data_IF_394281944303
#
_entry.id   IF_394281944303
#
_cell.length_a   1.000
_cell.length_b   1.000
_cell.length_c   1.000
_cell.angle_alpha   90.00
_cell.angle_beta   90.00
_cell.angle_gamma   90.00
#
_symmetry.space_group_name_H-M   'P 1'
#
loop_
_entity.id
_entity.type
_entity.pdbx_description
1 polymer ?
#
# COMPACT_ATOMS: atom_id res chain seq x y z
N UNK A 1 -6.19 18.89 8.47
CA UNK A 1 -7.45 19.15 8.28
C UNK A 1 -7.79 17.57 7.54
N UNK A 2 -9.51 17.31 8.16
CA UNK A 2 -10.15 16.09 7.94
C UNK A 2 -11.13 16.32 6.63
N UNK A 3 -10.70 15.37 5.97
CA UNK A 3 -11.82 15.29 4.46
C UNK A 3 -12.59 14.49 4.82
N UNK A 4 -13.43 15.40 4.24
CA UNK A 4 -15.17 15.56 4.65
C UNK A 4 -15.87 14.66 3.84
N UNK A 5 -17.11 14.01 4.09
CA UNK A 5 -17.96 13.28 2.50
C UNK A 5 -18.13 14.52 1.60
N UNK A 6 -18.56 15.79 1.93
CA UNK A 6 -18.60 16.81 1.01
C UNK A 6 -17.17 16.84 -0.04
N UNK A 7 -15.59 17.27 0.78
CA UNK A 7 -14.67 16.75 0.26
C UNK A 7 -14.40 15.91 -1.20
N UNK A 8 -14.97 14.61 -0.19
CA UNK A 8 -14.98 13.29 -1.61
C UNK A 8 -15.63 13.28 -2.09
N UNK A 9 -17.13 14.07 -2.62
CA UNK A 9 -17.54 13.96 -3.41
C UNK A 9 -17.37 14.84 -4.08
N UNK A 10 -16.36 15.90 -3.96
CA UNK A 10 -16.12 16.87 -5.13
C UNK A 10 -15.34 17.00 -5.60
N UNK A 11 -13.72 15.97 -5.21
CA UNK A 11 -12.84 15.90 -5.97
C UNK A 11 -13.41 14.00 -6.76
N UNK A 12 -14.55 13.29 -6.53
CA UNK A 12 -15.62 12.19 -7.13
C UNK A 12 -16.09 12.84 -8.95
N UNK A 13 -16.64 13.74 -8.61
CA UNK A 13 -17.17 14.83 -9.69
C UNK A 13 -15.87 15.65 -10.51
N UNK A 14 -15.42 15.49 -9.97
CA UNK A 14 -13.34 16.16 -10.92
C UNK A 14 -13.35 15.29 -11.53
N UNK A 15 -13.33 14.04 -10.92
CA UNK A 15 -12.41 12.06 -12.00
C UNK A 15 -13.72 12.09 -12.63
N UNK A 16 -15.03 12.02 -12.34
CA UNK A 16 -16.05 11.85 -13.30
C UNK A 16 -16.45 12.92 -14.69
N UNK A 17 -15.86 13.92 -14.60
CA UNK A 17 -15.96 14.57 -16.03
C UNK A 17 -14.74 14.33 -16.79
N UNK A 18 -13.63 14.18 -16.03
CA UNK A 18 -12.36 13.64 -16.54
C UNK A 18 -12.30 12.48 -17.70
N UNK A 19 -13.40 11.74 -17.11
CA UNK A 19 -13.28 10.46 -17.37
C UNK A 19 -13.84 9.98 -18.81
N UNK A 20 -13.63 9.74 -20.17
CA UNK A 20 -14.26 9.40 -21.45
C UNK A 20 -14.55 8.32 -21.66
N UNK A 21 -14.34 7.29 -21.03
CA UNK A 21 -15.20 5.59 -20.67
C UNK A 21 -15.06 5.51 -20.06
N UNK A 22 -16.43 5.20 -18.86
CA UNK A 22 -16.80 4.80 -17.68
C UNK A 22 -16.65 3.10 -17.78
N UNK A 23 -16.60 2.48 -18.61
CA UNK A 23 -15.78 1.05 -18.57
C UNK A 23 -14.32 0.90 -19.01
N UNK A 24 -13.63 1.58 -18.87
CA UNK A 24 -11.87 1.94 -19.06
C UNK A 24 -11.73 2.45 -17.74
N UNK A 25 -12.55 2.70 -17.11
CA UNK A 25 -12.22 3.43 -15.52
C UNK A 25 -11.21 4.71 -15.73
N UNK A 26 -10.60 5.23 -14.50
CA UNK A 26 -9.48 6.53 -14.37
C UNK A 26 -8.25 6.39 -15.14
N UNK A 27 -7.85 5.17 -15.08
CA UNK A 27 -7.09 5.42 -16.30
C UNK A 27 -6.54 4.64 -17.62
N UNK A 28 -7.38 3.30 -17.64
CA UNK A 28 -7.23 2.32 -18.96
C UNK A 28 -5.74 1.90 -19.11
N UNK A 29 -5.50 1.57 -20.07
CA UNK A 29 -4.27 0.24 -20.59
C UNK A 29 -2.93 0.85 -20.84
N UNK A 30 -3.32 2.28 -21.32
CA UNK A 30 -2.01 3.28 -21.90
C UNK A 30 -1.33 3.59 -21.01
N UNK A 31 -2.20 3.86 -19.71
CA UNK A 31 -1.60 4.52 -18.71
C UNK A 31 -0.24 4.17 -18.31
N UNK A 32 0.02 4.75 -17.72
CA UNK A 32 1.74 4.48 -16.70
C UNK A 32 1.19 3.67 -15.48
N UNK A 33 -0.02 4.16 -15.25
CA UNK A 33 -0.54 3.66 -14.00
C UNK A 33 -0.91 2.07 -14.00
N UNK A 34 -1.86 1.67 -15.16
CA UNK A 34 -1.97 0.35 -15.64
C UNK A 34 -0.67 -0.90 -15.54
N UNK A 35 1.04 0.08 -16.35
CA UNK A 35 1.82 -0.44 -16.76
C UNK A 35 2.60 -0.83 -16.24
N UNK A 36 2.67 0.05 -14.73
CA UNK A 36 3.40 -0.13 -13.25
C UNK A 36 2.84 -1.42 -12.39
N UNK A 37 1.38 -0.84 -12.35
CA UNK A 37 0.60 -1.63 -11.12
C UNK A 37 0.35 -3.19 -11.56
N UNK A 38 0.35 -3.28 -13.00
CA UNK A 38 -0.13 -4.81 -13.36
C UNK A 38 1.03 -6.13 -12.93
N UNK A 39 2.42 -5.31 -12.41
CA UNK A 39 3.17 -6.56 -12.04
C UNK A 39 3.70 -6.67 -10.45
N UNK A 40 3.08 -8.31 -10.79
CA UNK A 40 2.66 -8.82 -9.09
C UNK A 40 4.20 -8.60 -8.17
N UNK A 41 5.36 -8.24 -8.62
CA UNK A 41 6.79 -8.56 -8.24
C UNK A 41 6.36 -6.59 -7.22
N UNK A 42 5.47 -5.88 -7.22
CA UNK A 42 5.35 -4.78 -6.13
C UNK A 42 4.86 -5.40 -5.23
N UNK A 43 4.34 -6.19 -4.69
CA UNK A 43 4.22 -6.75 -3.51
C UNK A 43 5.21 -7.27 -2.69
N UNK A 44 6.71 -7.28 -3.11
CA UNK A 44 7.76 -6.92 -2.97
C UNK A 44 7.74 -6.13 -1.57
N UNK A 45 7.70 -4.63 -2.17
CA UNK A 45 7.49 -3.61 -1.64
C UNK A 45 6.25 -3.61 -0.17
N UNK A 46 5.88 -4.62 0.05
CA UNK A 46 4.55 -4.77 1.03
C UNK A 46 4.99 -4.68 2.63
N UNK A 47 6.19 -5.09 2.96
CA UNK A 47 6.77 -4.79 4.16
C UNK A 47 7.28 -3.14 4.23
N UNK A 48 8.20 -2.87 3.00
CA UNK A 48 8.13 -1.37 2.94
C UNK A 48 6.89 0.11 3.04
N UNK A 49 5.86 -0.86 2.87
CA UNK A 49 4.88 0.22 2.27
C UNK A 49 4.12 0.26 3.73
N UNK A 50 3.89 -1.15 4.29
CA UNK A 50 3.61 -1.39 5.90
C UNK A 50 3.96 -0.49 6.29
N UNK A 51 5.51 -0.17 6.27
CA UNK A 51 6.66 0.29 7.80
C UNK A 51 6.44 1.66 7.70
N UNK A 52 6.77 2.30 6.31
CA UNK A 52 6.70 3.60 5.87
C UNK A 52 5.03 4.16 6.29
N UNK A 53 4.73 3.33 6.44
CA UNK A 53 2.26 4.05 6.91
C UNK A 53 2.81 4.04 8.60
N UNK A 54 3.23 2.73 9.37
CA UNK A 54 3.12 2.86 10.26
C UNK A 54 4.81 3.52 11.15
N UNK A 55 4.97 4.44 10.25
CA UNK A 55 6.02 5.29 11.10
C UNK A 55 5.34 6.39 11.20
N UNK A 56 4.19 6.75 10.84
CA UNK A 56 3.71 7.98 11.49
C UNK A 56 2.66 7.11 12.24
N UNK A 57 3.15 8.02 13.40
CA UNK A 57 2.08 7.53 14.88
C UNK A 57 0.26 7.44 14.65
N UNK A 58 -0.48 8.32 14.12
CA UNK A 58 -1.73 8.23 13.95
C UNK A 58 -2.02 7.22 13.13
N UNK A 59 -1.30 6.59 12.35
CA UNK A 59 -1.74 5.25 11.36
C UNK A 59 -1.09 4.19 11.71
N UNK A 60 0.00 4.30 12.73
CA UNK A 60 0.20 2.83 13.62
C UNK A 60 -1.59 2.70 14.57
N UNK A 61 -1.18 4.31 14.76
CA UNK A 61 -2.44 3.64 16.15
C UNK A 61 -4.16 3.36 15.54
N UNK A 62 -3.99 4.15 14.45
CA UNK A 62 -5.50 3.92 13.91
C UNK A 62 -5.42 2.13 13.22
N UNK A 63 -4.25 1.57 13.36
CA UNK A 63 -4.70 0.69 11.87
C UNK A 63 -4.13 -0.76 13.85
N UNK A 64 -3.77 -0.06 14.70
CA UNK A 64 -3.44 -1.28 16.06
C UNK A 64 -5.14 -1.16 16.80
N UNK A 65 -5.95 0.26 16.75
CA UNK A 65 -7.02 -0.04 17.58
C UNK A 65 -8.10 -0.30 16.73
N UNK A 66 -7.91 -0.47 15.32
CA UNK A 66 -9.39 -0.54 14.84
C UNK A 66 -8.93 -1.66 13.50
N UNK A 67 -7.98 -2.23 13.25
CA UNK A 67 -7.53 -2.83 12.23
C UNK A 67 -7.51 -4.38 12.95
N UNK A 68 -8.47 -5.76 11.79
CA UNK A 68 -8.40 -6.57 11.99
C UNK A 68 -7.27 -7.11 11.27
N UNK A 69 -5.86 -6.90 11.26
CA UNK A 69 -4.98 -7.10 10.61
C UNK A 69 -4.30 -8.15 11.81
N UNK A 70 -4.37 -8.34 12.74
CA UNK A 70 -3.72 -9.53 13.30
C UNK A 70 -4.69 -10.83 13.55
N UNK A 71 -6.12 -10.52 13.42
CA UNK A 71 -7.21 -11.74 14.05
C UNK A 71 -7.10 -12.17 12.91
N UNK A 72 -7.42 -11.96 11.08
CA UNK A 72 -7.51 -11.53 9.89
C UNK A 72 -6.33 -11.14 9.01
N UNK A 73 -5.52 -11.54 9.10
CA UNK A 73 -4.47 -10.77 8.02
C UNK A 73 -4.81 -10.91 6.78
N UNK A 74 -5.03 -11.96 6.37
CA UNK A 74 -5.09 -12.78 4.86
C UNK A 74 -6.28 -12.07 4.20
N UNK A 75 -7.68 -11.78 5.19
CA UNK A 75 -8.62 -11.11 4.65
C UNK A 75 -8.62 -9.85 4.75
N UNK A 76 -8.05 -9.41 6.05
CA UNK A 76 -7.58 -7.99 5.96
C UNK A 76 -6.54 -7.50 4.40
N UNK A 77 -5.66 -8.27 4.22
CA UNK A 77 -5.42 -8.05 2.90
C UNK A 77 -6.04 -7.75 1.57
N UNK A 78 -7.02 -9.12 1.89
CA UNK A 78 -7.51 -9.06 0.33
C UNK A 78 -8.45 -8.18 0.02
N UNK A 79 -9.64 -8.06 1.53
CA UNK A 79 -10.05 -6.67 0.87
C UNK A 79 -9.64 -5.58 0.66
N UNK A 80 -8.32 -5.10 1.63
CA UNK A 80 -7.43 -3.85 1.12
C UNK A 80 -7.34 -3.75 -0.72
N UNK A 81 -6.96 -4.97 -0.92
CA UNK A 81 -6.44 -5.17 -2.62
C UNK A 81 -7.60 -5.11 -3.22
N UNK A 82 -8.96 -5.53 -2.87
CA UNK A 82 -10.43 -5.50 -3.50
C UNK A 82 -10.42 -4.23 -3.85
N UNK A 83 -10.24 -3.28 -3.31
CA UNK A 83 -10.90 -1.69 -3.16
C UNK A 83 -9.56 -0.74 -4.03
N UNK A 84 -8.51 -1.49 -3.53
CA UNK A 84 -7.01 -0.79 -4.44
C UNK A 84 -7.35 -1.03 -5.86
N UNK A 85 -7.57 -2.27 -6.17
CA UNK A 85 -7.84 -3.18 -7.58
C UNK A 85 -9.15 -2.53 -8.24
N UNK A 86 -10.12 -2.80 -7.46
CA UNK A 86 -11.28 -1.75 -7.88
C UNK A 86 -11.03 -0.09 -8.69
N UNK A 87 -10.44 0.51 -8.11
CA UNK A 87 -10.27 2.02 -8.09
C UNK A 87 -9.08 2.17 -9.44
N UNK A 88 -7.79 0.69 -9.76
CA UNK A 88 -6.96 1.22 -10.14
C UNK A 88 -7.44 0.46 -11.67
N UNK A 89 -8.12 -0.59 -11.81
CA UNK A 89 -8.26 -1.51 -13.20
C UNK A 89 -10.21 -1.78 -12.92
N UNK A 90 -10.55 -1.33 -11.90
CA UNK A 90 -11.81 -1.45 -12.25
C UNK A 90 -12.73 -0.47 -13.40
N UNK A 91 -13.99 -0.66 -13.68
CA UNK A 91 -14.95 0.57 -14.10
C UNK A 91 -15.41 2.03 -13.20
N UNK A 92 -15.59 2.84 -14.01
CA UNK A 92 -15.49 4.00 -12.83
C UNK A 92 -16.56 3.70 -11.74
N UNK A 93 -17.94 2.91 -12.56
CA UNK A 93 -18.80 2.43 -10.82
C UNK A 93 -18.12 2.14 -9.71
N UNK A 94 -17.54 1.14 -10.17
CA UNK A 94 -16.77 -0.03 -8.93
C UNK A 94 -15.49 1.19 -8.15
N UNK A 95 -14.62 2.07 -8.96
CA UNK A 95 -14.10 2.58 -8.45
C UNK A 95 -14.87 3.68 -7.11
N UNK A 96 -15.70 4.24 -7.89
CA UNK A 96 -16.78 5.38 -6.88
C UNK A 96 -16.86 4.42 -5.95
N UNK A 97 -17.61 3.25 -5.81
CA UNK A 97 -18.42 3.06 -5.55
C UNK A 97 -17.44 2.48 -4.03
N UNK A 98 -16.18 1.68 -4.46
CA UNK A 98 -15.10 1.78 -3.59
C UNK A 98 -14.28 2.95 -2.77
N UNK A 99 -14.53 4.36 -3.49
CA UNK A 99 -13.68 5.08 -2.61
C UNK A 99 -14.90 5.53 -1.40
N UNK A 100 -16.04 5.73 -2.09
CA UNK A 100 -17.21 5.74 -0.85
C UNK A 100 -17.26 5.03 -0.16
N UNK A 101 -17.25 3.85 -0.17
CA UNK A 101 -17.41 2.79 0.52
C UNK A 101 -15.75 3.20 1.78
N UNK A 102 -14.99 3.10 1.01
CA UNK A 102 -13.14 3.38 2.07
C UNK A 102 -13.54 4.42 2.86
N UNK A 103 -13.70 5.52 2.55
CA UNK A 103 -14.48 6.68 3.04
C UNK A 103 -14.82 6.68 4.41
N UNK A 104 -16.55 5.76 4.43
CA UNK A 104 -17.45 5.08 5.14
C UNK A 104 -16.55 4.72 5.91
N UNK A 105 -16.01 3.55 5.97
CA UNK A 105 -14.78 2.98 6.86
C UNK A 105 -14.10 3.60 7.71
N UNK A 106 -12.91 4.56 6.79
CA UNK A 106 -12.36 5.57 7.54
C UNK A 106 -12.55 7.02 8.55
N UNK A 107 -14.13 7.24 7.95
CA UNK A 107 -15.37 7.88 9.09
C UNK A 107 -15.80 7.10 10.34
N UNK A 108 -14.73 6.05 10.44
CA UNK A 108 -15.50 5.82 11.79
C UNK A 108 -13.91 5.13 12.40
N UNK A 109 -13.02 5.32 11.64
CA UNK A 109 -11.70 5.41 12.94
C UNK A 109 -10.82 6.39 13.06
N UNK A 110 -11.48 7.00 14.60
CA UNK A 110 -10.85 7.87 15.20
C UNK A 110 -10.39 7.05 16.66
N UNK A 111 -9.43 7.71 16.97
CA UNK A 111 -9.16 7.46 18.19
C UNK A 111 -8.14 8.53 19.01
N UNK A 112 -7.44 7.64 20.23
CA UNK A 112 -6.30 8.90 20.66
C UNK A 112 -5.08 8.04 20.77
N UNK A 113 -3.85 8.66 20.30
CA UNK A 113 -2.48 7.85 20.92
C UNK A 113 -2.36 8.05 22.29
N UNK A 114 -1.54 6.34 22.78
CA UNK A 114 -1.64 6.05 23.81
C UNK A 114 -0.35 6.08 24.27
N UNK A 115 0.41 6.68 23.42
CA UNK A 115 1.96 7.21 24.00
C UNK A 115 2.63 8.62 23.79
N UNK A 116 3.52 8.85 24.40
CA UNK A 116 4.52 9.79 23.38
C UNK A 116 5.22 9.40 22.52
N UNK A 117 5.10 9.60 21.48
CA UNK A 117 6.31 8.91 20.11
C UNK A 117 6.55 10.36 18.83
N UNK A 118 7.42 10.32 19.15
CA UNK A 118 8.00 11.78 18.17
C UNK A 118 7.80 13.18 18.73
N UNK A 119 7.07 13.30 17.77
CA UNK A 119 6.07 14.97 18.22
C UNK A 119 4.65 14.75 18.63
N UNK A 120 4.21 13.46 18.86
CA UNK A 120 3.01 13.08 19.36
C UNK A 120 2.86 13.39 20.48
N UNK A 121 2.58 14.26 21.59
CA UNK A 121 1.96 13.44 23.12
C UNK A 121 0.79 12.41 23.46
N UNK A 122 0.77 11.69 24.50
CA UNK A 122 0.21 10.97 24.97
C UNK A 122 -1.17 11.78 24.91
N UNK A 123 -2.50 10.94 24.45
CA UNK A 123 -3.65 11.66 24.28
C UNK A 123 -4.29 12.67 23.27
N UNK A 124 -3.03 12.69 22.29
CA UNK A 124 -2.97 13.17 21.18
C UNK A 124 -3.98 12.24 19.83
N UNK A 125 -5.40 12.78 20.02
CA UNK A 125 -6.23 12.79 18.53
C UNK A 125 -5.67 12.35 17.04
N UNK A 126 -6.15 11.24 16.81
CA UNK A 126 -6.24 11.15 15.31
C UNK A 126 -7.74 10.91 14.52
N UNK A 127 -7.43 10.76 13.17
CA UNK A 127 -8.80 10.34 12.59
C UNK A 127 -7.94 9.95 11.01
N UNK A 128 -8.57 8.42 10.82
CA UNK A 128 -7.88 8.28 9.71
C UNK A 128 -8.66 8.82 8.34
N UNK A 129 -9.06 10.15 8.31
CA UNK A 129 -9.63 10.90 7.25
C UNK A 129 -8.47 12.11 7.26
N UNK A 130 -7.68 12.35 8.09
CA UNK A 130 -6.60 13.55 8.27
C UNK A 130 -6.28 13.63 7.04
N UNK A 131 -6.09 14.75 6.42
CA UNK A 131 -5.27 14.22 4.81
C UNK A 131 -3.84 14.48 4.57
N UNK A 132 -2.91 15.00 5.75
CA UNK A 132 -1.72 14.42 5.62
C UNK A 132 -1.28 13.25 6.18
N UNK A 133 -1.97 12.45 6.58
CA UNK A 133 -1.92 11.14 6.82
C UNK A 133 -2.56 10.35 5.68
N UNK A 134 -3.46 10.72 5.39
CA UNK A 134 -4.10 9.99 4.40
C UNK A 134 -2.94 10.45 2.48
N UNK A 135 -2.75 11.72 2.59
CA UNK A 135 -1.55 11.93 1.48
C UNK A 135 -0.27 11.02 1.93
N UNK A 136 0.36 11.18 2.94
CA UNK A 136 1.62 10.06 3.43
C UNK A 136 1.13 8.30 2.93
N UNK A 137 0.20 7.98 3.27
CA UNK A 137 0.19 6.29 3.10
C UNK A 137 -0.45 6.32 1.84
N UNK A 138 -0.75 7.22 0.74
CA UNK A 138 -0.96 7.55 -0.46
C UNK A 138 0.93 7.47 -1.28
N UNK A 139 1.11 8.62 -0.73
CA UNK A 139 2.41 8.59 -0.88
C UNK A 139 3.67 7.33 -0.97
N UNK A 140 3.82 6.66 0.27
CA UNK A 140 4.46 5.43 0.89
C UNK A 140 4.21 4.64 -0.53
N UNK A 141 2.58 4.31 -1.20
CA UNK A 141 2.45 3.68 -1.88
C UNK A 141 3.04 3.45 -3.36
N UNK A 142 3.00 4.83 -3.65
CA UNK A 142 3.44 5.42 -4.95
C UNK A 142 5.05 5.27 -5.58
N UNK A 143 5.82 5.69 -4.43
CA UNK A 143 6.91 5.79 -3.85
C UNK A 143 7.39 4.01 -4.12
N UNK A 144 6.66 3.44 -3.43
CA UNK A 144 7.05 1.95 -2.93
C UNK A 144 7.24 0.98 -4.67
N UNK A 145 6.00 1.52 -5.32
CA UNK A 145 6.05 1.31 -7.00
C UNK A 145 6.75 1.45 -7.33
N UNK A 146 7.25 3.05 -7.87
CA UNK A 146 8.13 3.38 -8.11
C UNK A 146 9.67 2.24 -8.21
N UNK A 147 9.84 2.72 -6.57
CA UNK A 147 11.46 1.50 -6.67
C UNK A 147 11.53 0.53 -6.54
N UNK A 148 10.28 -0.20 -5.99
CA UNK A 148 10.26 -1.35 -6.52
C UNK A 148 10.51 -2.02 -8.30
N UNK A 149 9.88 -1.69 -9.12
CA UNK A 149 9.54 -1.05 -10.36
C UNK A 149 10.96 -1.10 -10.86
N UNK A 150 11.72 0.17 -10.54
CA UNK A 150 13.07 0.31 -11.06
C UNK A 150 13.99 -0.54 -10.21
N UNK A 151 13.78 -0.93 -9.51
CA UNK A 151 14.91 -2.35 -8.99
C UNK A 151 14.37 -3.62 -9.29
N UNK A 152 13.84 -3.97 -9.95
CA UNK A 152 13.11 -5.48 -10.44
C UNK A 152 12.65 -5.75 -12.16
N UNK A 153 12.51 -4.32 -13.09
CA UNK A 153 12.03 -4.34 -14.33
C UNK A 153 13.53 -3.22 -15.12
N UNK A 154 13.01 -2.55 -14.64
CA UNK A 154 14.24 -1.43 -15.42
C UNK A 154 13.57 0.13 -14.68
N UNK A 155 14.89 0.87 -14.84
CA UNK A 155 14.56 2.22 -15.05
C UNK A 155 13.94 2.72 -15.79
N UNK A 156 12.82 3.85 -14.94
CA UNK A 156 11.74 4.81 -15.50
C UNK A 156 12.40 6.17 -15.98
N UNK A 157 11.81 7.00 -17.11
CA UNK A 157 12.05 8.21 -17.04
C UNK A 157 11.57 9.30 -16.79
N UNK A 158 12.40 10.06 -16.52
CA UNK A 158 11.54 11.30 -16.00
C UNK A 158 9.90 11.40 -16.39
N UNK A 159 9.40 11.51 -17.65
CA UNK A 159 8.32 11.84 -18.23
C UNK A 159 7.93 10.88 -17.48
N UNK A 160 8.40 9.26 -17.50
CA UNK A 160 7.26 8.14 -17.60
C UNK A 160 7.02 8.49 -15.68
N UNK A 161 7.93 8.73 -14.93
CA UNK A 161 7.73 9.08 -13.40
C UNK A 161 6.80 9.79 -12.85
N UNK A 162 6.53 11.09 -13.62
CA UNK A 162 6.10 12.58 -13.53
C UNK A 162 4.88 12.08 -14.36
N UNK A 163 4.16 11.32 -15.52
CA UNK A 163 3.14 11.31 -16.01
C UNK A 163 2.51 9.92 -14.91
N UNK A 164 3.05 8.89 -14.13
CA UNK A 164 2.77 7.99 -13.23
C UNK A 164 2.47 9.07 -11.84
N UNK A 165 3.12 10.42 -11.42
CA UNK A 165 2.55 10.69 -10.38
C UNK A 165 1.40 11.60 -11.08
N UNK A 166 1.11 12.08 -11.81
CA UNK A 166 -0.05 12.90 -12.25
C UNK A 166 -1.41 11.89 -12.39
N UNK A 167 -1.60 10.64 -12.80
CA UNK A 167 -1.81 9.49 -12.69
C UNK A 167 -2.55 9.45 -11.02
N UNK A 168 -1.51 9.08 -10.51
CA UNK A 168 -1.92 8.64 -9.26
C UNK A 168 -2.17 9.73 -8.46
N UNK A 169 -2.19 11.08 -8.75
CA UNK A 169 -3.24 11.88 -7.67
C UNK A 169 -4.63 11.71 -8.01
N UNK A 170 -5.17 11.44 -9.56
CA UNK A 170 -6.31 11.01 -9.90
C UNK A 170 -7.18 9.68 -8.38
N UNK A 171 -5.67 8.79 -8.20
CA UNK A 171 -6.04 7.69 -6.92
C UNK A 171 -6.55 8.54 -5.79
N UNK A 172 -5.42 9.67 -5.52
CA UNK A 172 -5.53 10.31 -4.45
C UNK A 172 -6.77 11.25 -4.12
N UNK A 173 -7.60 11.80 -5.03
CA UNK A 173 -8.54 12.31 -5.10
C UNK A 173 -10.52 11.15 -4.77
N UNK A 174 -9.78 10.16 -5.18
CA UNK A 174 -10.97 8.88 -4.60
C UNK A 174 -10.88 8.65 -3.28
N UNK A 175 -9.90 9.41 -2.34
CA UNK A 175 -10.16 9.72 -1.25
C UNK A 175 -10.15 11.03 -0.62
N UNK A 176 -10.57 11.81 -1.58
CA UNK A 176 -10.95 13.49 -1.45
C UNK A 176 -9.77 14.29 -0.47
N UNK A 177 -8.40 14.02 -1.05
CA UNK A 177 -7.07 14.13 -0.86
C UNK A 177 -7.24 15.94 -1.56
N UNK A 178 -6.98 16.51 -0.97
CA UNK A 178 -6.88 18.10 -1.77
C UNK A 178 -5.51 18.34 -2.58
N UNK A 179 -5.90 19.25 -3.53
CA UNK A 179 -4.88 19.46 -4.18
C UNK A 179 -3.55 20.70 -3.13
N UNK A 180 -4.16 20.72 -2.43
CA UNK A 180 -2.40 21.95 -1.02
C UNK A 180 -2.25 21.20 -0.65
N UNK A 181 -2.32 19.92 -0.67
CA UNK A 181 -1.34 19.09 0.22
C UNK A 181 -0.41 18.11 -0.75
N UNK A 182 -0.66 17.74 -2.12
CA UNK A 182 0.09 17.25 -3.23
C UNK A 182 0.44 18.33 -3.68
N UNK A 183 2.02 17.87 -3.83
CA UNK A 183 3.09 18.03 -4.86
C UNK A 183 2.72 18.54 -5.74
N UNK A 184 3.31 19.47 -6.81
CA UNK A 184 2.55 19.93 -8.50
C UNK A 184 3.11 18.38 -9.50
N UNK A 185 4.56 17.96 -9.15
CA UNK A 185 5.53 17.18 -9.64
C UNK A 185 5.86 15.82 -9.42
N UNK A 186 6.26 15.38 -10.46
CA UNK A 186 7.75 14.08 -9.67
C UNK A 186 8.49 14.84 -8.73
N UNK A 187 9.07 15.92 -9.25
CA UNK A 187 10.59 16.44 -8.21
C UNK A 187 9.70 17.19 -6.75
N UNK A 188 9.01 17.86 -6.85
CA UNK A 188 8.08 18.17 -5.19
C UNK A 188 7.47 16.82 -4.76
N UNK A 189 7.03 15.77 -5.63
CA UNK A 189 6.94 14.51 -4.84
C UNK A 189 7.83 14.17 -4.20
N UNK A 190 9.23 13.68 -4.93
CA UNK A 190 10.46 13.24 -4.04
C UNK A 190 11.03 14.15 -3.59
N UNK A 191 10.85 15.34 -3.24
CA UNK A 191 11.33 16.07 -2.30
C UNK A 191 9.83 15.59 -0.89
N UNK A 192 8.92 15.78 -1.06
CA UNK A 192 7.96 15.23 -0.43
C UNK A 192 8.32 14.34 0.96
N UNK A 193 8.56 13.16 0.04
CA UNK A 193 9.09 12.15 0.41
C UNK A 193 10.15 12.09 1.26
N UNK A 194 11.56 12.63 1.16
CA UNK A 194 12.92 12.98 1.78
C UNK A 194 12.53 13.34 2.67
N UNK A 195 11.96 14.69 2.80
CA UNK A 195 11.47 15.39 4.41
C UNK A 195 10.86 14.81 4.98
N UNK A 196 9.67 14.21 4.92
CA UNK A 196 9.15 13.23 5.71
C UNK A 196 9.63 11.66 6.63
N UNK A 197 10.63 11.37 5.31
CA UNK A 197 11.72 10.90 5.91
C UNK A 197 12.52 11.44 7.20
N UNK A 198 13.07 12.46 7.17
CA UNK A 198 13.61 13.12 7.66
C UNK A 198 13.07 14.28 9.22
N UNK A 199 11.98 13.61 8.87
CA UNK A 199 11.05 14.38 10.00
C UNK A 199 10.93 14.09 11.17
N UNK A 200 10.75 14.86 12.15
CA UNK A 200 9.78 14.23 13.39
C UNK A 200 8.74 13.76 13.16
N UNK A 201 7.87 14.14 12.83
CA UNK A 201 6.36 13.47 12.28
C UNK A 201 6.30 11.93 12.22
N UNK A 202 7.41 11.41 11.39
CA UNK A 202 7.43 10.26 11.28
C UNK A 202 8.84 9.63 12.36
N UNK A 203 8.08 8.47 13.59
CA UNK A 203 8.95 7.77 14.48
C UNK A 203 7.72 6.59 14.69
N UNK A 204 8.90 5.56 15.21
CA UNK A 204 8.26 4.54 15.46
C UNK A 204 7.76 3.95 16.81
N UNK A 205 6.80 3.79 17.01
CA UNK A 205 6.38 3.78 18.47
C UNK A 205 5.73 1.80 18.49
N UNK A 206 5.56 1.68 19.96
CA UNK A 206 4.81 0.41 20.24
C UNK A 206 4.08 -0.43 18.92
N UNK A 207 3.05 0.39 18.93
CA UNK A 207 2.41 -0.23 17.87
C UNK A 207 2.85 -0.43 16.37
N UNK A 208 3.50 0.35 16.11
CA UNK A 208 4.40 0.00 14.93
C UNK A 208 5.72 -1.49 14.89
N UNK A 209 6.51 -1.49 16.32
CA UNK A 209 7.22 -2.49 16.34
C UNK A 209 6.07 -3.83 16.44
N UNK A 210 5.33 -3.65 17.43
CA UNK A 210 3.83 -4.73 17.20
C UNK A 210 4.02 -5.58 16.03
N UNK A 211 3.42 -4.54 14.91
CA UNK A 211 2.93 -4.81 13.60
C UNK A 211 4.28 -5.02 13.08
N UNK A 212 5.32 -4.57 12.83
CA UNK A 212 7.05 -5.03 11.95
C UNK A 212 7.04 -6.96 12.68
N UNK A 213 6.97 -7.03 14.73
CA UNK A 213 6.78 -8.25 15.09
C UNK A 213 5.81 -9.57 13.93
N UNK A 214 4.73 -8.53 14.06
CA UNK A 214 3.58 -9.63 13.31
C UNK A 214 4.07 -10.41 11.59
N UNK A 215 4.47 -8.95 10.89
CA UNK A 215 4.69 -9.15 9.61
C UNK A 215 5.61 -10.24 9.47
N UNK A 216 7.08 -10.25 10.04
CA UNK A 216 7.80 -11.09 9.70
C UNK A 216 7.79 -12.00 10.75
N UNK A 217 7.04 -12.14 11.64
CA UNK A 217 6.89 -13.50 12.43
C UNK A 217 6.77 -14.68 11.53
N UNK A 218 7.30 -15.65 11.72
CA UNK A 218 7.30 -16.94 10.98
C UNK A 218 5.88 -17.84 11.40
N UNK A 219 5.35 -17.78 10.47
CA UNK A 219 3.59 -18.99 10.39
C UNK A 219 4.09 -20.37 10.88
N UNK A 220 4.87 -21.01 10.57
CA UNK A 220 5.58 -22.44 10.37
C UNK A 220 7.14 -22.53 10.30
N UNK A 221 7.47 -22.91 11.29
CA UNK A 221 8.88 -22.93 11.18
C UNK A 221 9.58 -23.02 9.81
N UNK A 222 8.72 -24.05 8.80
CA UNK A 222 9.53 -24.44 7.50
C UNK A 222 9.35 -22.97 6.27
N UNK A 223 8.25 -22.19 6.91
CA UNK A 223 8.32 -20.68 6.36
C UNK A 223 9.36 -20.00 6.54
N UNK A 224 10.41 -20.18 7.87
CA UNK A 224 11.34 -19.36 8.30
C UNK A 224 12.04 -18.90 7.95
N UNK A 225 12.92 -19.23 6.69
CA UNK A 225 13.93 -18.74 5.57
C UNK A 225 13.09 -17.74 4.58
N UNK A 226 12.04 -18.30 3.98
CA UNK A 226 11.27 -16.49 3.42
C UNK A 226 10.71 -15.93 4.21
N UNK A 227 10.49 -15.60 5.10
CA UNK A 227 10.48 -14.84 6.23
C UNK A 227 11.31 -13.67 6.26
N UNK A 228 12.21 -14.72 6.94
CA UNK A 228 14.16 -14.15 6.46
C UNK A 228 14.39 -12.96 5.91
N UNK A 229 13.97 -13.61 4.66
CA UNK A 229 14.71 -13.34 3.29
C UNK A 229 13.93 -11.65 3.00
N UNK A 230 12.04 -12.21 3.32
CA UNK A 230 10.97 -10.53 3.14
C UNK A 230 11.49 -9.39 3.85
N UNK A 231 11.76 -9.79 5.50
CA UNK A 231 12.48 -8.85 6.18
C UNK A 231 14.00 -8.42 5.33
N UNK A 232 14.35 -9.15 5.01
CA UNK A 232 16.09 -8.65 4.43
C UNK A 232 15.46 -7.33 3.09
N UNK A 233 14.40 -8.52 2.25
CA UNK A 233 14.32 -7.69 1.15
C UNK A 233 13.76 -6.07 1.72
N UNK A 234 12.59 -6.24 2.72
CA UNK A 234 12.37 -5.05 3.37
C UNK A 234 13.07 -3.65 4.08
N UNK A 235 14.03 -4.68 5.21
CA UNK A 235 14.88 -3.20 5.26
C UNK A 235 16.32 -2.93 3.91
N UNK A 236 16.27 -3.67 2.95
CA UNK A 236 17.65 -2.79 1.88
C UNK A 236 16.57 -1.97 1.30
N UNK A 237 14.88 -1.74 1.31
CA UNK A 237 13.97 -1.04 0.74
C UNK A 237 14.05 0.28 1.60
N UNK A 238 14.20 0.00 2.83
CA UNK A 238 13.40 1.40 3.97
C UNK A 238 14.89 2.56 3.94
N UNK A 239 14.42 3.67 4.58
CA UNK A 239 15.37 4.91 4.54
C UNK A 239 15.86 4.24 5.90
N UNK A 240 16.92 4.46 5.86
CA UNK A 240 18.33 4.27 7.05
C UNK A 240 17.46 4.59 8.76
N UNK A 241 17.22 5.53 8.80
CA UNK A 241 16.59 6.23 10.19
C UNK A 241 15.86 5.02 10.37
N UNK A 242 14.66 4.97 9.77
CA UNK A 242 13.65 4.11 9.64
C UNK A 242 13.80 2.65 9.88
N UNK A 243 14.71 2.03 9.10
CA UNK A 243 15.22 0.87 9.23
C UNK A 243 15.64 0.76 10.56
N UNK A 244 16.85 1.12 11.12
CA UNK A 244 17.03 1.25 12.49
C UNK A 244 16.39 1.63 13.58
N UNK A 245 15.12 2.30 13.56
CA UNK A 245 13.94 2.92 14.61
C UNK A 245 13.32 1.39 14.79
N UNK A 246 12.84 0.88 12.95
CA UNK A 246 12.08 -0.28 12.87
C UNK A 246 12.95 -1.63 13.84
N UNK A 247 14.12 -1.57 14.38
CA UNK A 247 15.30 -2.54 15.00
C UNK A 247 15.35 -3.46 13.46
N UNK A 248 14.98 -3.24 12.37
CA UNK A 248 15.36 -4.15 11.00
C UNK A 248 17.27 -4.88 10.84
N UNK A 249 17.23 -5.98 10.52
CA UNK A 249 18.82 -6.18 10.79
C UNK A 249 19.02 -5.73 9.47
N UNK A 250 20.46 -5.54 9.29
CA UNK A 250 21.12 -4.69 7.96
C UNK A 250 22.91 -4.90 7.98
N UNK A 251 23.22 -6.30 8.47
CA UNK A 251 24.60 -7.02 8.62
C UNK A 251 25.38 -6.36 7.20
N UNK A 252 26.47 -6.83 7.16
CA UNK A 252 26.99 -6.76 6.05
C UNK A 252 26.62 -8.04 5.06
N UNK A 253 26.52 -9.00 5.56
CA UNK A 253 25.91 -10.62 5.29
C UNK A 253 24.69 -10.05 4.65
N UNK A 254 23.19 -9.36 5.14
CA UNK A 254 21.70 -9.00 4.97
C UNK A 254 22.38 -8.25 3.57
N UNK A 255 23.34 -7.67 3.01
CA UNK A 255 23.27 -6.70 2.29
C UNK A 255 24.00 -7.41 1.26
N UNK A 256 24.61 -8.46 1.37
CA UNK A 256 24.99 -9.17 -0.05
C UNK A 256 23.66 -9.91 -0.17
N UNK A 257 23.03 -10.44 0.48
CA UNK A 257 21.93 -11.53 0.40
C UNK A 257 20.90 -10.56 -0.12
N UNK A 258 20.79 -9.19 -0.14
CA UNK A 258 20.18 -8.41 -0.77
C UNK A 258 19.99 -7.86 -2.21
N UNK A 259 21.78 -8.09 -2.05
CA UNK A 259 22.03 -7.34 -3.71
C UNK A 259 21.88 -8.65 -4.85
N UNK A 260 22.53 -10.16 -3.77
CA UNK A 260 21.89 -11.37 -4.64
C UNK A 260 20.80 -11.41 -5.84
N UNK A 261 19.73 -11.16 -4.27
CA UNK A 261 18.36 -11.70 -4.76
C UNK A 261 17.37 -10.82 -5.38
N UNK A 262 18.17 -9.55 -5.39
CA UNK A 262 17.52 -8.25 -6.32
C UNK A 262 18.40 -8.47 -7.94
N UNK A 263 19.85 -9.06 -7.76
CA UNK A 263 20.18 -9.63 -9.31
C UNK A 263 19.68 -10.54 -9.78
N UNK A 264 19.39 -11.70 -9.13
CA UNK A 264 18.46 -12.68 -9.22
C UNK A 264 16.73 -12.62 -9.96
N UNK A 265 16.77 -11.26 -9.30
CA UNK A 265 14.84 -11.45 -9.31
C UNK A 265 15.23 -10.25 -10.71
N UNK A 266 16.13 -9.31 -10.89
CA UNK A 266 16.63 -8.65 -12.65
C UNK A 266 16.71 -9.53 -13.63
N UNK A 267 17.10 -10.38 -13.33
CA UNK A 267 17.49 -11.52 -14.52
C UNK A 267 16.15 -12.70 -14.69
N UNK A 268 15.20 -12.85 -13.37
CA UNK A 268 14.52 -14.05 -13.93
C UNK A 268 12.95 -13.51 -13.88
N UNK A 269 12.76 -12.56 -12.94
CA UNK A 269 11.40 -11.79 -13.31
C UNK A 269 10.55 -11.05 -14.50
N UNK A 270 11.62 -10.18 -15.15
CA UNK A 270 11.37 -9.82 -16.43
C UNK A 270 10.99 -11.43 -17.47
N UNK A 271 11.63 -12.50 -17.15
CA UNK A 271 11.46 -13.66 -18.32
C UNK A 271 10.52 -14.40 -17.84
N UNK A 272 9.59 -14.11 -17.07
CA UNK A 272 8.44 -14.86 -16.44
C UNK A 272 7.39 -14.80 -17.89
N UNK A 273 6.29 -15.50 -17.93
CA UNK A 273 5.47 -15.29 -18.66
C UNK A 273 4.58 -14.10 -17.90
N UNK A 274 3.73 -13.54 -18.78
CA UNK A 274 2.85 -12.31 -18.55
C UNK A 274 1.23 -13.38 -17.77
N UNK A 275 1.47 -14.30 -17.73
CA UNK A 275 0.32 -14.83 -16.90
C UNK A 275 0.57 -15.16 -15.47
N UNK A 276 1.83 -15.37 -15.06
CA UNK A 276 2.69 -15.31 -13.76
C UNK A 276 2.89 -13.90 -13.53
N UNK A 277 3.48 -13.08 -13.78
CA UNK A 277 3.71 -11.88 -14.02
C UNK A 277 2.57 -10.82 -13.38
N UNK A 278 1.78 -11.07 -14.24
CA UNK A 278 0.47 -10.08 -14.38
C UNK A 278 -0.80 -10.22 -13.02
N UNK A 279 -0.81 -9.31 -12.28
CA UNK A 279 -2.28 -9.77 -11.35
C UNK A 279 -3.39 -9.92 -11.75
N UNK A 280 -4.01 -10.92 -11.78
CA UNK A 280 -5.54 -11.39 -11.44
C UNK A 280 -6.61 -10.28 -11.79
N UNK A 281 -6.53 -8.71 -11.35
CA UNK A 281 -7.47 -7.66 -11.53
C UNK A 281 -6.68 -7.21 -12.72
N UNK A 282 -5.66 -6.92 -13.32
CA UNK A 282 -4.96 -6.01 -14.33
C UNK A 282 -5.79 -7.41 -15.85
N UNK A 283 -5.47 -8.77 -15.15
CA UNK A 283 -6.30 -9.72 -16.56
C UNK A 283 -7.84 -9.58 -16.86
N UNK A 284 -8.41 -9.28 -15.84
CA UNK A 284 -10.19 -9.35 -15.06
C UNK A 284 -10.24 -8.08 -16.12
N UNK A 285 -9.46 -6.73 -15.87
CA UNK A 285 -9.76 -5.66 -16.64
C UNK A 285 -9.80 -5.97 -18.55
N UNK A 286 -8.18 -6.67 -18.89
CA UNK A 286 -8.30 -6.84 -19.54
C UNK A 286 -9.19 -7.71 -20.74
N UNK A 287 -10.15 -8.38 -19.79
CA UNK A 287 -11.07 -9.24 -20.63
C UNK A 287 -12.23 -8.78 -20.77
N UNK A 288 -12.44 -7.73 -19.73
CA UNK A 288 -13.89 -6.76 -19.92
C UNK A 288 -13.98 -5.91 -20.85
N UNK A 289 -12.34 -5.26 -21.24
CA UNK A 289 -12.42 -4.78 -22.37
C UNK A 289 -12.36 -5.34 -23.69
N UNK A 290 -12.01 -6.70 -23.31
CA UNK A 290 -12.12 -7.55 -24.72
C UNK A 290 -13.87 -7.89 -24.88
N UNK A 291 -14.35 -7.39 -24.57
CA UNK A 291 -16.18 -7.92 -24.43
C UNK A 291 -15.99 -9.44 -23.76
N UNK A 292 -15.29 -9.93 -23.37
CA UNK A 292 -14.94 -11.64 -22.87
C UNK A 292 -16.05 -11.59 -21.18
N UNK A 293 -17.17 -12.39 -21.30
CA UNK A 293 -17.80 -12.89 -19.60
C UNK A 293 -17.12 -13.71 -19.17
N UNK A 294 -17.38 -13.51 -18.04
CA UNK A 294 -16.87 -14.72 -16.61
C UNK A 294 -15.76 -14.34 -16.29
N UNK A 295 -15.56 -15.12 -15.06
CA UNK A 295 -14.26 -14.82 -14.45
C UNK A 295 -12.87 -15.44 -14.81
N UNK A 296 -11.90 -15.01 -14.96
CA UNK A 296 -10.65 -15.29 -15.21
C UNK A 296 -10.34 -16.68 -14.32
N UNK A 297 -11.01 -17.73 -14.74
CA UNK A 297 -10.85 -19.27 -14.15
C UNK A 297 -9.66 -19.58 -14.06
N UNK A 298 -8.64 -18.95 -14.96
CA UNK A 298 -6.93 -19.65 -14.58
C UNK A 298 -6.66 -18.57 -13.44
N UNK A 299 -6.56 -17.78 -13.49
CA UNK A 299 -6.52 -16.23 -12.47
C UNK A 299 -6.60 -16.86 -10.93
N UNK A 300 -8.06 -17.13 -10.90
CA UNK A 300 -8.40 -18.10 -9.90
C UNK A 300 -7.86 -18.89 -9.67
N UNK A 301 -7.48 -19.98 -10.08
CA UNK A 301 -6.88 -21.51 -10.05
C UNK A 301 -5.25 -21.18 -9.01
N UNK A 302 -4.94 -20.41 -9.89
CA UNK A 302 -3.48 -19.93 -9.44
C UNK A 302 -3.35 -18.88 -8.36
N UNK A 303 -4.10 -17.65 -7.88
CA UNK A 303 -4.57 -17.32 -6.43
C UNK A 303 -4.85 -18.08 -5.53
N UNK A 304 -5.87 -18.73 -6.13
CA UNK A 304 -6.04 -20.03 -4.42
C UNK A 304 -4.35 -20.65 -4.35
N UNK A 305 -3.78 -21.29 -5.42
CA UNK A 305 -2.80 -22.27 -4.95
C UNK A 305 -1.81 -21.73 -4.12
N UNK A 306 -1.52 -20.32 -4.34
CA UNK A 306 -0.67 -19.30 -3.89
C UNK A 306 -1.24 -18.55 -2.39
N UNK A 307 -2.58 -18.45 -2.08
CA UNK A 307 -2.59 -18.28 -0.71
C UNK A 307 -3.21 -18.87 -0.28
N UNK A 308 -3.40 -20.17 -0.11
CA UNK A 308 -4.24 -20.92 0.66
C UNK A 308 -2.59 -21.71 1.70
N UNK A 309 -1.50 -21.81 1.46
CA UNK A 309 -0.30 -21.99 2.20
C UNK A 309 0.29 -20.80 3.06
N UNK A 310 -0.63 -19.79 3.03
CA UNK A 310 0.16 -18.86 3.89
C UNK A 310 -0.70 -18.28 5.37
N UNK A 311 -2.33 -19.00 5.00
CA UNK A 311 -3.38 -18.73 5.95
C UNK A 311 -2.88 -18.98 7.52
N UNK A 312 -2.62 -17.97 7.94
CA UNK A 312 -2.07 -18.36 9.91
C UNK A 312 -3.76 -18.71 10.07
N UNK A 313 -3.64 -19.60 11.66
CA UNK A 313 -4.84 -19.65 12.25
C UNK A 313 -5.33 -18.72 12.35
N UNK A 314 -5.80 -18.02 12.63
CA UNK A 314 -7.16 -17.13 13.37
C UNK A 314 -6.55 -16.82 15.18
N UNK A 315 -5.75 -16.06 15.15
CA UNK A 315 -5.04 -15.22 16.54
C UNK A 315 -6.20 -15.57 18.28
N UNK A 316 -6.17 -15.73 19.01
CA UNK A 316 -7.17 -15.81 20.13
C UNK A 316 -7.42 -13.95 20.05
N UNK A 317 -8.66 -13.78 20.20
CA UNK A 317 -9.28 -12.29 20.57
C UNK A 317 -8.83 -11.99 22.13
N UNK A 318 -7.39 -11.02 21.94
CA UNK A 318 -7.57 -10.20 23.30
C UNK A 318 -9.20 -9.66 23.20
N UNK A 319 -9.43 -10.16 24.89
CA UNK A 319 -10.14 -8.96 25.63
C UNK A 319 -10.57 -8.25 25.62
N UNK A 320 -11.61 -7.36 24.93
CA UNK A 320 -11.65 -6.11 25.01
C UNK A 320 -11.34 -5.60 26.34
N UNK A 321 -10.60 -4.25 26.54
CA UNK A 321 -10.61 -3.07 27.87
C UNK A 321 -11.82 -2.99 27.87
N UNK A 322 -12.58 -2.59 28.86
CA UNK A 322 -13.59 -1.87 29.46
C UNK A 322 -13.56 -0.83 28.76
N UNK A 323 -14.79 0.25 28.12
CA UNK A 323 -14.37 1.44 27.91
C UNK A 323 -14.98 1.66 29.63
N UNK A 324 -13.72 2.32 30.49
CA UNK A 324 -14.08 3.33 31.32
C UNK A 324 -15.42 4.00 31.33
N UNK A 325 -16.06 3.59 32.37
CA UNK A 325 -17.42 4.63 32.91
C UNK A 325 -17.16 5.73 33.73
#
# INVERSE_FOLDING_TARGET
MVVSRADLEATISRLEAEVEDPRVGIYGPQSQSWKISKEAILFLGGGRAALLQTAHPYVAHGVDQHSATRTDPLGRFQRTFDNVFAMVFGDLESAIKSARRVHNIHTKITGLIQEHVGRFPAGSSYLANDEEALFWVHATLIETAVQVYELILRPLSYEEKDRYYQETRRFAYLFGIPDRVMPRDWDGFAAYNRAMWDSDTLKVGKPALELRRFLFATPKPAYGPLFRWLETMTAGLMPERLRDEYDLPWTTADQRWFRASVSGLKLSYPRLPARLRYLPAYVEARRRLAGKQGPDRVGQLLERLVMVPLRRAPAKRRPRRPANA
#
